data_IF_619231933462
#
_entry.id   IF_619231933462
#
_cell.length_a   1.000
_cell.length_b   1.000
_cell.length_c   1.000
_cell.angle_alpha   90.00
_cell.angle_beta   90.00
_cell.angle_gamma   90.00
#
_symmetry.space_group_name_H-M   'P 1'
#
loop_
_entity.id
_entity.type
_entity.pdbx_description
1 polymer ?
#
# COMPACT_ATOMS: atom_id res chain seq x y z
N UNK A 1 63.08 -55.83 16.54
CA UNK A 1 61.89 -56.07 15.27
C UNK A 1 60.66 -55.19 16.20
N UNK A 2 60.49 -53.98 15.25
CA UNK A 2 59.35 -52.97 16.08
C UNK A 2 58.60 -52.72 15.31
N UNK A 3 57.50 -53.39 15.03
CA UNK A 3 56.32 -53.06 13.70
C UNK A 3 55.37 -51.42 14.06
N UNK A 4 55.69 -50.39 13.96
CA UNK A 4 55.17 -49.11 13.75
C UNK A 4 53.65 -49.53 13.19
N UNK A 5 52.26 -49.21 13.50
CA UNK A 5 51.29 -49.21 13.36
C UNK A 5 50.63 -47.61 12.88
N UNK A 6 50.52 -47.52 11.67
CA UNK A 6 50.20 -46.01 11.10
C UNK A 6 49.23 -46.01 11.32
N UNK A 7 48.02 -44.88 12.37
CA UNK A 7 46.26 -44.93 12.28
C UNK A 7 46.46 -43.69 11.28
N UNK A 8 46.03 -43.75 10.36
CA UNK A 8 45.27 -42.83 9.47
C UNK A 8 43.64 -42.27 9.58
N UNK A 9 43.94 -41.37 10.47
CA UNK A 9 42.39 -40.71 11.03
C UNK A 9 41.61 -39.79 9.63
N UNK A 10 40.77 -40.57 9.07
CA UNK A 10 40.02 -39.94 8.01
C UNK A 10 38.94 -38.87 8.53
N UNK A 11 39.33 -37.32 8.38
CA UNK A 11 38.36 -36.37 8.69
C UNK A 11 37.30 -35.92 7.68
N UNK A 12 35.93 -36.53 7.97
CA UNK A 12 34.68 -36.45 7.25
C UNK A 12 34.29 -34.95 7.64
N UNK A 13 34.72 -34.07 6.89
CA UNK A 13 33.54 -32.79 7.02
C UNK A 13 32.29 -32.94 6.23
N UNK A 14 31.53 -33.07 7.18
CA UNK A 14 29.77 -32.53 6.49
C UNK A 14 29.65 -31.58 6.62
N UNK A 15 30.06 -31.30 5.59
CA UNK A 15 28.73 -29.97 4.84
C UNK A 15 27.58 -29.69 5.04
N UNK A 16 26.67 -29.10 6.16
CA UNK A 16 25.46 -28.65 6.50
C UNK A 16 25.13 -27.87 5.22
N UNK A 17 24.46 -28.12 4.21
CA UNK A 17 24.04 -27.04 3.32
C UNK A 17 23.13 -26.70 3.94
N UNK A 18 22.26 -25.45 4.36
CA UNK A 18 21.31 -24.65 4.74
C UNK A 18 20.80 -24.40 4.02
N UNK A 19 19.81 -25.36 3.32
CA UNK A 19 18.56 -24.84 2.04
C UNK A 19 18.18 -23.83 3.21
N UNK A 20 18.49 -22.24 2.59
CA UNK A 20 17.11 -21.45 3.00
C UNK A 20 16.12 -21.43 1.66
N UNK A 21 15.21 -21.36 2.27
CA UNK A 21 13.76 -21.99 1.40
C UNK A 21 13.03 -20.71 1.33
N UNK A 22 12.82 -19.65 0.29
CA UNK A 22 11.95 -18.85 -0.03
C UNK A 22 10.49 -18.87 0.73
N UNK A 23 10.30 -17.96 1.59
CA UNK A 23 8.90 -18.10 2.63
C UNK A 23 8.64 -17.61 1.12
N UNK A 24 7.39 -18.47 0.73
CA UNK A 24 6.31 -18.14 0.10
C UNK A 24 4.97 -17.69 0.88
N UNK A 25 5.16 -16.56 0.54
CA UNK A 25 4.15 -15.74 1.30
C UNK A 25 2.74 -16.15 0.83
N UNK A 26 2.11 -17.29 2.00
CA UNK A 26 0.72 -17.98 1.09
C UNK A 26 -0.26 -16.41 1.40
N UNK A 27 -0.80 -16.21 0.35
CA UNK A 27 -1.77 -15.32 0.15
C UNK A 27 -2.78 -16.37 0.30
N UNK A 28 -3.44 -15.91 1.92
CA UNK A 28 -4.69 -16.96 2.26
C UNK A 28 -6.02 -16.34 0.86
N UNK A 29 -6.32 -17.32 0.68
CA UNK A 29 -7.41 -17.52 0.11
C UNK A 29 -8.51 -16.37 1.02
N UNK A 30 -9.39 -15.22 0.10
CA UNK A 30 -10.22 -14.63 0.96
C UNK A 30 -11.18 -15.53 1.88
N UNK A 31 -11.34 -15.00 2.80
CA UNK A 31 -12.39 -15.39 4.29
C UNK A 31 -13.32 -14.12 3.65
N UNK A 32 -14.76 -14.86 3.39
CA UNK A 32 -16.00 -14.21 3.07
C UNK A 32 -15.51 -12.69 4.46
N UNK A 33 -15.78 -11.79 3.80
CA UNK A 33 -15.49 -10.95 4.62
C UNK A 33 -17.27 -10.85 4.97
N UNK A 34 -17.51 -10.41 6.10
CA UNK A 34 -18.40 -10.29 6.62
C UNK A 34 -18.68 -8.68 6.78
N UNK A 35 -19.82 -7.85 6.20
CA UNK A 35 -19.67 -7.25 5.84
C UNK A 35 -19.93 -5.86 7.86
N UNK A 36 -20.71 -6.51 8.53
CA UNK A 36 -20.59 -6.53 9.78
C UNK A 36 -19.81 -5.85 10.66
N UNK A 37 -18.77 -6.86 9.96
CA UNK A 37 -17.21 -6.82 10.94
C UNK A 37 -16.13 -5.99 10.64
N UNK A 38 -15.82 -5.48 9.35
CA UNK A 38 -15.07 -5.16 8.61
C UNK A 38 -15.82 -3.57 8.56
N UNK A 39 -14.31 -2.40 8.60
CA UNK A 39 -14.29 -1.17 8.37
C UNK A 39 -13.76 -0.92 6.97
N UNK A 40 -14.28 -0.07 6.23
CA UNK A 40 -13.33 0.59 5.07
C UNK A 40 -13.16 1.97 5.07
N UNK A 41 -11.97 2.18 4.52
CA UNK A 41 -11.32 3.75 4.22
C UNK A 41 -11.21 3.68 2.68
N UNK A 42 -11.07 5.37 1.73
CA UNK A 42 -10.52 5.05 0.95
C UNK A 42 -9.40 6.49 0.75
N UNK A 43 -7.96 5.79 0.13
CA UNK A 43 -7.36 6.63 0.30
C UNK A 43 -6.44 7.37 -0.70
N UNK A 44 -6.27 8.56 -1.18
CA UNK A 44 -5.46 8.82 -2.35
C UNK A 44 -4.27 9.44 -1.71
N UNK A 45 -3.16 9.19 -2.30
CA UNK A 45 -1.55 9.41 -1.99
C UNK A 45 -0.26 9.72 -3.06
N UNK A 46 -1.23 9.92 -4.47
CA UNK A 46 -0.19 9.65 -5.49
C UNK A 46 -0.71 8.20 -6.18
N UNK A 47 0.19 8.10 -7.53
CA UNK A 47 -0.28 6.54 -7.74
C UNK A 47 -0.63 5.80 -7.00
N UNK A 48 -1.66 4.86 -7.39
CA UNK A 48 -2.44 3.78 -6.69
C UNK A 48 -1.50 2.52 -6.29
N UNK A 49 -0.76 2.38 -7.51
CA UNK A 49 0.06 1.18 -7.03
C UNK A 49 1.22 1.14 -5.83
N UNK A 50 1.54 2.30 -5.55
CA UNK A 50 2.22 2.95 -4.26
C UNK A 50 2.17 2.75 -3.38
N UNK A 51 0.24 3.42 -3.15
CA UNK A 51 -0.81 3.04 -1.73
C UNK A 51 -1.00 1.74 -1.96
N UNK A 52 -0.91 0.98 -2.82
CA UNK A 52 -1.61 -0.21 -2.76
C UNK A 52 -0.44 -1.45 -1.90
N UNK A 53 0.53 -1.23 -2.73
CA UNK A 53 1.76 -1.77 -2.06
C UNK A 53 2.37 -1.92 -0.53
N UNK A 54 1.99 -0.97 -0.29
CA UNK A 54 1.93 -0.04 1.22
C UNK A 54 0.83 -1.04 2.27
N UNK A 55 -0.51 -0.92 1.90
CA UNK A 55 -1.63 -1.58 2.63
C UNK A 55 -1.87 -2.87 2.44
N UNK A 56 -1.67 -3.84 1.54
CA UNK A 56 -2.08 -4.97 1.01
C UNK A 56 -1.00 -5.74 1.88
N UNK A 57 0.51 -5.10 3.12
CA UNK A 57 0.92 -5.62 3.55
C UNK A 57 0.86 -5.49 4.62
N UNK A 58 -0.03 -4.87 5.54
CA UNK A 58 -0.49 -4.43 6.94
C UNK A 58 -0.98 -5.57 7.56
N UNK A 59 -0.49 -6.07 8.66
CA UNK A 59 -1.32 -6.86 9.37
C UNK A 59 -2.88 -6.20 9.59
N UNK A 60 -3.91 -7.17 9.50
CA UNK A 60 -5.47 -6.45 9.97
C UNK A 60 -5.73 -5.96 8.61
N UNK A 61 -5.58 -5.53 7.63
CA UNK A 61 -5.74 -5.04 6.29
C UNK A 61 -6.61 -6.20 5.27
N UNK A 62 -7.58 -6.59 5.20
CA UNK A 62 -8.17 -7.75 4.46
C UNK A 62 -8.48 -7.47 2.90
N UNK A 63 -8.13 -6.07 2.58
CA UNK A 63 -7.69 -5.99 1.18
C UNK A 63 -7.32 -4.59 0.40
N UNK A 64 -6.72 -4.50 0.05
CA UNK A 64 -6.42 -2.82 -0.64
C UNK A 64 -6.38 -3.12 -2.13
N UNK A 65 -7.88 -2.26 -2.84
CA UNK A 65 -8.63 -2.80 -4.08
C UNK A 65 -7.89 -0.98 -4.61
N UNK A 66 -7.15 -0.95 -5.74
CA UNK A 66 -7.03 0.36 -6.74
C UNK A 66 -8.10 0.64 -7.60
N UNK A 67 -8.02 1.76 -7.89
CA UNK A 67 -9.24 3.01 -8.16
C UNK A 67 -9.59 4.09 -8.20
N UNK A 68 -10.83 4.43 -8.64
CA UNK A 68 -10.70 5.79 -8.77
C UNK A 68 -12.34 6.30 -7.63
N UNK A 69 -12.45 7.85 -7.09
CA UNK A 69 -13.13 8.31 -6.47
C UNK A 69 -13.51 9.67 -6.90
N UNK A 70 -14.53 10.41 -6.15
CA UNK A 70 -14.53 11.72 -5.78
C UNK A 70 -14.65 12.61 -7.35
N UNK A 71 -14.89 12.00 -8.67
CA UNK A 71 -15.02 12.74 -9.48
C UNK A 71 -16.72 13.33 -9.92
N UNK A 72 -16.93 13.79 -10.94
CA UNK A 72 -18.35 13.80 -11.03
C UNK A 72 -18.97 13.07 -12.74
N UNK A 73 -18.05 12.34 -13.16
CA UNK A 73 -18.37 11.12 -14.51
C UNK A 73 -18.66 9.74 -13.63
N UNK A 74 -19.71 9.51 -14.12
CA UNK A 74 -20.26 8.31 -13.67
C UNK A 74 -19.63 7.41 -14.59
N UNK A 75 -19.26 5.84 -14.22
CA UNK A 75 -18.93 5.27 -14.98
C UNK A 75 -17.51 5.84 -15.59
N UNK A 76 -16.58 6.49 -15.92
CA UNK A 76 -15.82 7.19 -16.17
C UNK A 76 -14.80 5.73 -17.02
N UNK A 77 -14.17 6.72 -18.43
CA UNK A 77 -13.32 5.46 -19.04
C UNK A 77 -11.42 5.98 -18.70
N UNK A 78 -11.16 5.24 -18.99
CA UNK A 78 -9.88 5.60 -18.88
C UNK A 78 -9.20 6.88 -19.22
N UNK A 79 -9.74 7.71 -20.70
CA UNK A 79 -9.53 8.29 -20.97
C UNK A 79 -9.63 9.70 -20.76
N UNK A 80 -11.39 9.21 -20.12
CA UNK A 80 -11.68 10.61 -19.32
C UNK A 80 -11.02 10.96 -17.31
N UNK A 81 -10.58 9.97 -17.55
CA UNK A 81 -9.68 9.69 -15.61
C UNK A 81 -8.72 10.42 -16.51
N UNK A 82 -7.59 9.62 -17.30
CA UNK A 82 -6.18 10.32 -17.39
C UNK A 82 -6.23 11.77 -17.55
N UNK A 83 -7.31 12.34 -18.78
CA UNK A 83 -7.47 13.62 -19.62
C UNK A 83 -7.58 14.19 -18.18
N UNK A 84 -7.79 14.06 -17.03
CA UNK A 84 -8.06 15.10 -15.72
C UNK A 84 -9.16 15.67 -15.53
N UNK A 85 -9.88 15.34 -16.88
CA UNK A 85 -11.31 16.24 -16.77
C UNK A 85 -12.78 15.51 -16.35
N UNK A 86 -12.33 14.41 -15.62
CA UNK A 86 -13.30 13.94 -15.39
C UNK A 86 -13.51 14.06 -13.01
N UNK A 87 -12.65 14.87 -12.53
CA UNK A 87 -12.18 14.86 -11.16
C UNK A 87 -12.16 13.87 -10.29
N UNK A 88 -11.68 12.79 -10.93
CA UNK A 88 -11.85 11.53 -10.34
C UNK A 88 -10.78 11.50 -9.44
N UNK A 89 -9.87 11.00 -9.14
CA UNK A 89 -8.74 10.90 -8.09
C UNK A 89 -7.86 8.94 -8.10
N UNK A 90 -6.70 8.99 -8.45
CA UNK A 90 -6.21 7.67 -7.60
C UNK A 90 -6.50 7.21 -6.43
N UNK A 91 -7.38 6.11 -6.21
CA UNK A 91 -7.42 5.91 -4.62
C UNK A 91 -7.05 4.63 -4.70
N UNK A 92 -6.72 4.02 -3.21
CA UNK A 92 -6.67 2.35 -2.79
C UNK A 92 -8.61 2.39 -1.51
N UNK A 93 -9.12 1.56 -2.26
CA UNK A 93 -10.21 0.96 -1.27
C UNK A 93 -9.53 0.48 -0.08
N UNK A 94 -9.33 0.44 1.27
CA UNK A 94 -8.70 -0.35 2.18
C UNK A 94 -9.79 -0.74 2.95
N UNK A 95 -9.70 -2.45 2.92
CA UNK A 95 -10.95 -3.23 3.98
C UNK A 95 -10.04 -3.87 4.98
N UNK A 96 -10.72 -3.27 6.08
CA UNK A 96 -9.60 -4.16 7.46
C UNK A 96 -10.44 -4.07 8.49
N UNK A 97 -9.75 -5.33 9.09
CA UNK A 97 -10.33 -5.79 10.42
C UNK A 97 -10.02 -4.95 11.64
N UNK A 98 -11.39 -4.30 12.03
CA UNK A 98 -10.68 -2.93 13.41
C UNK A 98 -10.08 -3.48 14.46
N UNK A 99 -10.21 -4.63 14.50
CA UNK A 99 -9.77 -5.70 16.12
C UNK A 99 -8.49 -6.07 15.88
N UNK A 100 -8.06 -5.95 14.71
CA UNK A 100 -6.50 -5.63 14.38
C UNK A 100 -5.45 -4.42 14.16
N UNK A 101 -6.27 -4.01 13.47
CA UNK A 101 -5.97 -2.37 12.93
C UNK A 101 -6.81 -1.07 12.68
N UNK A 102 -6.58 -0.23 13.90
CA UNK A 102 -7.47 0.79 13.84
C UNK A 102 -7.62 1.88 12.59
N UNK A 103 -8.70 2.74 12.29
CA UNK A 103 -8.54 3.81 11.48
C UNK A 103 -7.52 4.71 11.72
N UNK A 104 -6.79 5.41 13.40
CA UNK A 104 -6.25 5.93 13.47
C UNK A 104 -4.64 5.47 13.13
N UNK A 105 -4.65 4.03 12.85
CA UNK A 105 -3.16 3.20 12.97
C UNK A 105 -3.06 3.16 11.15
N UNK A 106 -4.06 2.92 10.40
CA UNK A 106 -4.14 3.26 8.75
C UNK A 106 -4.03 4.26 8.53
N UNK A 107 -4.69 5.56 9.41
CA UNK A 107 -3.97 7.09 8.81
C UNK A 107 -2.69 7.24 9.34
N UNK A 108 -2.20 6.76 10.47
CA UNK A 108 -0.97 6.81 10.56
C UNK A 108 0.17 6.31 9.56
N UNK A 109 0.07 5.10 8.41
CA UNK A 109 0.29 4.39 7.76
C UNK A 109 0.67 5.36 6.31
N UNK A 110 -0.87 6.22 6.42
CA UNK A 110 -1.28 6.91 4.93
C UNK A 110 -0.26 8.38 5.07
N UNK A 111 0.18 8.61 6.32
CA UNK A 111 0.80 10.06 5.90
C UNK A 111 2.38 9.37 6.06
N UNK A 112 2.86 8.01 6.34
CA UNK A 112 4.30 7.95 6.11
C UNK A 112 4.47 7.11 4.12
N UNK A 113 3.41 7.14 3.76
CA UNK A 113 3.33 6.52 2.41
C UNK A 113 3.17 7.49 1.38
N UNK A 114 2.90 8.66 1.58
CA UNK A 114 3.44 9.62 0.82
C UNK A 114 3.86 11.14 1.09
N UNK A 115 3.86 12.28 0.60
CA UNK A 115 4.22 13.49 1.13
C UNK A 115 2.90 14.41 0.87
N UNK A 116 2.20 14.90 1.93
CA UNK A 116 0.62 15.45 2.05
C UNK A 116 0.65 16.57 1.90
N UNK A 117 2.04 16.78 1.31
CA UNK A 117 1.76 18.70 1.45
C UNK A 117 2.34 19.08 -0.22
N UNK A 118 2.73 17.85 -1.05
CA UNK A 118 2.55 18.45 -2.63
C UNK A 118 1.07 18.78 -3.56
N UNK A 119 1.14 20.56 -3.43
CA UNK A 119 -0.29 20.60 -3.83
C UNK A 119 -0.22 20.51 -5.60
N UNK A 120 1.11 19.55 -6.05
CA UNK A 120 0.55 19.23 -7.33
C UNK A 120 0.27 17.69 -7.46
N UNK A 121 0.48 16.81 -7.06
CA UNK A 121 0.61 15.58 -6.85
C UNK A 121 1.54 14.99 -5.47
N UNK A 122 2.50 14.03 -6.53
CA UNK A 122 2.66 12.87 -5.53
C UNK A 122 4.51 12.48 -6.40
N UNK A 123 5.41 13.14 -6.21
CA UNK A 123 6.54 13.09 -6.45
C UNK A 123 6.87 13.53 -8.53
N UNK A 124 7.35 12.18 -9.13
CA UNK A 124 7.28 12.53 -10.27
C UNK A 124 5.92 12.58 -10.85
N UNK A 125 4.54 11.62 -10.13
CA UNK A 125 2.77 11.41 -10.55
C UNK A 125 2.51 13.28 -10.45
N UNK A 126 2.46 13.69 -11.38
CA UNK A 126 1.35 15.26 -11.48
C UNK A 126 0.18 15.35 -11.92
N UNK A 127 -0.53 16.30 -11.45
CA UNK A 127 -1.52 16.45 -11.88
C UNK A 127 -2.89 16.16 -10.80
N UNK A 128 -4.16 16.34 -11.00
CA UNK A 128 -4.97 16.34 -10.18
C UNK A 128 -5.56 14.99 -9.64
N UNK A 129 -5.50 13.92 -10.57
CA UNK A 129 -5.51 12.38 -10.26
C UNK A 129 -4.61 12.18 -9.35
N UNK A 130 -3.73 12.73 -9.15
CA UNK A 130 -2.58 12.17 -8.02
C UNK A 130 -2.41 12.70 -6.78
N UNK A 131 -3.61 13.74 -6.54
CA UNK A 131 -3.76 14.37 -5.16
C UNK A 131 -3.89 13.61 -4.18
N UNK A 132 -3.89 14.16 -2.89
CA UNK A 132 -3.64 13.36 -1.56
C UNK A 132 -5.46 13.75 -1.23
N UNK A 133 -5.86 12.64 -0.84
CA UNK A 133 -7.52 12.55 -0.69
C UNK A 133 -7.71 11.50 0.44
N UNK A 134 -8.53 11.76 1.56
CA UNK A 134 -8.95 10.57 2.35
C UNK A 134 -10.49 10.94 2.18
N UNK A 135 -11.10 9.03 1.81
CA UNK A 135 -12.72 9.85 1.68
C UNK A 135 -13.12 8.75 2.67
N UNK A 136 -13.55 8.91 3.90
CA UNK A 136 -14.27 8.93 4.94
C UNK A 136 -15.89 8.25 4.84
N UNK A 137 -15.83 6.86 5.04
CA UNK A 137 -16.94 6.03 4.95
C UNK A 137 -18.33 6.02 6.24
N UNK A 138 -17.81 6.79 7.12
CA UNK A 138 -18.45 7.12 8.02
C UNK A 138 -18.12 9.01 8.81
N UNK A 139 -19.20 9.22 9.75
CA UNK A 139 -19.03 10.70 10.89
C UNK A 139 -17.77 10.36 11.48
N UNK A 140 -17.61 9.16 12.02
CA UNK A 140 -16.82 8.70 13.01
C UNK A 140 -15.22 8.58 12.15
N UNK A 141 -14.50 8.27 10.96
CA UNK A 141 -13.93 8.40 10.49
C UNK A 141 -13.52 9.78 9.89
N UNK A 142 -14.59 10.45 9.23
CA UNK A 142 -14.38 11.95 8.63
C UNK A 142 -13.38 12.83 10.08
N UNK A 143 -13.94 12.37 11.41
CA UNK A 143 -13.65 13.46 12.80
C UNK A 143 -12.11 12.93 13.06
N UNK A 144 -12.00 11.43 12.99
CA UNK A 144 -10.56 10.58 13.11
C UNK A 144 -9.92 11.59 11.71
N UNK A 145 -9.78 11.31 10.78
CA UNK A 145 -9.10 11.83 9.60
C UNK A 145 -8.54 13.04 9.56
N UNK A 146 -9.97 14.17 10.35
CA UNK A 146 -9.72 15.40 10.72
C UNK A 146 -8.36 15.68 11.68
N UNK A 147 -8.28 14.88 13.35
CA UNK A 147 -7.85 14.95 14.35
C UNK A 147 -6.53 14.30 13.76
N UNK A 148 -6.09 13.44 12.85
CA UNK A 148 -5.14 12.68 12.67
C UNK A 148 -4.12 13.88 11.54
N UNK A 149 -5.46 14.31 11.18
CA UNK A 149 -4.56 15.46 9.53
C UNK A 149 -3.95 16.33 10.97
N UNK A 150 -4.61 17.10 12.15
CA UNK A 150 -4.28 18.21 12.99
C UNK A 150 -2.81 17.46 13.20
N UNK A 151 -2.98 16.22 14.22
CA UNK A 151 -1.50 15.59 14.57
C UNK A 151 -0.68 15.54 13.59
N UNK A 152 -0.58 14.96 12.24
CA UNK A 152 0.19 14.79 11.26
C UNK A 152 0.83 15.94 10.77
N UNK A 153 0.38 17.36 10.84
CA UNK A 153 0.75 18.68 10.35
C UNK A 153 2.07 18.73 11.31
N UNK A 154 2.45 18.44 12.72
CA UNK A 154 3.71 18.44 13.68
C UNK A 154 4.81 17.65 13.08
N UNK A 155 4.75 17.35 11.79
CA UNK A 155 5.88 16.52 11.16
C UNK A 155 6.28 17.04 9.84
N UNK A 156 5.92 18.39 9.82
CA UNK A 156 5.56 18.84 8.22
C UNK A 156 5.48 20.59 8.39
N UNK A 157 6.83 20.97 8.25
CA UNK A 157 7.12 22.25 7.73
C UNK A 157 5.79 23.23 6.88
N UNK A 158 5.13 22.51 5.91
CA UNK A 158 4.53 23.01 5.12
C UNK A 158 3.16 22.81 5.20
N UNK A 159 1.98 23.39 4.89
CA UNK A 159 0.87 22.30 5.13
C UNK A 159 -0.10 21.31 4.27
N UNK A 160 -0.48 20.63 5.01
CA UNK A 160 -0.75 19.69 4.53
C UNK A 160 -2.60 20.01 3.73
N UNK A 161 -2.16 19.26 2.27
CA UNK A 161 -2.66 19.92 1.18
C UNK A 161 -4.02 18.63 1.27
N UNK A 162 -3.90 17.29 1.72
CA UNK A 162 -5.21 16.66 1.76
C UNK A 162 -6.00 16.91 1.73
N UNK A 163 -7.26 16.46 1.05
CA UNK A 163 -8.51 16.57 1.14
C UNK A 163 -9.47 15.67 1.93
N UNK A 164 -10.47 15.78 2.79
CA UNK A 164 -10.50 15.05 3.92
C UNK A 164 -12.16 15.57 2.99
N UNK A 165 -13.02 14.29 2.53
CA UNK A 165 -14.48 13.97 1.85
C UNK A 165 -14.84 12.81 2.34
N UNK A 166 -16.61 12.79 2.43
CA UNK A 166 -17.32 11.36 2.49
C UNK A 166 -17.26 10.51 1.34
N UNK A 167 -16.55 9.42 1.41
CA UNK A 167 -16.82 8.43 0.47
C UNK A 167 -18.27 8.67 -0.55
N UNK A 168 -18.10 8.11 -1.80
CA UNK A 168 -18.46 8.47 -3.30
C UNK A 168 -18.58 7.42 -3.67
N UNK A 169 -19.32 7.19 -5.07
CA UNK A 169 -18.89 6.25 -5.77
C UNK A 169 -17.38 5.23 -5.59
N UNK A 170 -17.14 4.06 -5.67
CA UNK A 170 -15.63 3.52 -6.55
C UNK A 170 -15.52 2.93 -7.24
N UNK A 171 -14.92 3.11 -8.24
CA UNK A 171 -14.94 2.46 -9.61
C UNK A 171 -13.62 2.02 -9.92
N UNK A 172 -13.24 0.36 -9.40
CA UNK A 172 -11.89 -0.44 -9.29
C UNK A 172 -11.40 -0.36 -10.52
N UNK A 173 -9.93 0.04 -10.47
CA UNK A 173 -9.33 -0.16 -11.71
C UNK A 173 -9.10 -1.65 -12.48
N UNK A 174 -8.91 -1.46 -13.46
CA UNK A 174 -8.48 -2.96 -14.26
C UNK A 174 -7.92 -3.79 -13.11
N UNK A 175 -8.19 -5.40 -13.58
CA UNK A 175 -7.58 -6.43 -12.81
C UNK A 175 -6.27 -6.47 -13.36
N UNK A 176 -5.12 -5.58 -14.49
CA UNK A 176 -4.27 -5.96 -14.77
C UNK A 176 -3.52 -4.47 -14.03
N UNK A 177 -4.09 -3.54 -12.95
CA UNK A 177 -3.68 -2.70 -12.49
C UNK A 177 -3.58 -3.05 -10.76
N UNK A 178 -4.60 -4.00 -10.70
CA UNK A 178 -4.58 -4.55 -9.25
C UNK A 178 -3.29 -5.62 -9.11
N UNK A 179 -2.90 -5.12 -7.75
CA UNK A 179 -1.67 -6.45 -6.69
C UNK A 179 -0.16 -5.95 -7.55
N UNK A 180 -0.72 -4.61 -8.36
CA UNK A 180 0.63 -4.16 -9.55
C UNK A 180 2.04 -4.28 -8.88
N UNK A 181 2.63 -3.61 -7.89
CA UNK A 181 3.84 -4.27 -7.33
C UNK A 181 4.32 -6.02 -7.13
N UNK A 182 3.45 -6.64 -6.61
CA UNK A 182 4.39 -7.72 -6.62
C UNK A 182 3.73 -8.57 -7.45
N UNK A 183 3.14 -8.18 -8.88
CA UNK A 183 3.27 -9.03 -10.43
C UNK A 183 3.79 -8.40 -11.42
N UNK A 184 4.32 -7.34 -11.21
CA UNK A 184 5.04 -6.65 -12.16
C UNK A 184 6.38 -5.84 -11.88
N UNK A 185 6.48 -6.10 -10.35
CA UNK A 185 7.76 -5.24 -10.16
C UNK A 185 9.45 -5.52 -10.84
N UNK A 186 9.49 -6.58 -11.23
CA UNK A 186 10.74 -7.06 -12.27
C UNK A 186 10.33 -6.70 -13.82
N UNK A 187 9.38 -5.85 -14.17
CA UNK A 187 8.98 -5.71 -15.15
C UNK A 187 8.60 -4.35 -15.77
N UNK A 188 8.25 -3.75 -15.05
CA UNK A 188 8.09 -2.22 -15.39
C UNK A 188 9.21 -1.17 -14.66
N UNK A 189 10.15 -0.64 -14.82
CA UNK A 189 11.14 0.51 -14.38
C UNK A 189 10.23 1.53 -13.19
N UNK A 190 9.27 1.82 -13.11
CA UNK A 190 8.65 2.60 -11.80
C UNK A 190 8.45 2.19 -10.61
N UNK A 191 8.41 0.48 -10.91
CA UNK A 191 8.47 -0.01 -9.84
C UNK A 191 9.81 0.15 -8.92
N UNK A 192 10.81 -0.46 -8.93
CA UNK A 192 12.33 0.16 -8.47
C UNK A 192 12.62 1.27 -8.27
N UNK A 193 11.64 1.94 -9.22
CA UNK A 193 12.37 3.55 -9.20
C UNK A 193 11.43 4.56 -7.98
N UNK A 194 9.86 4.08 -7.92
CA UNK A 194 9.04 4.90 -7.76
C UNK A 194 8.43 4.19 -6.12
N UNK A 195 8.21 3.07 -6.00
CA UNK A 195 7.81 1.76 -5.37
C UNK A 195 8.68 0.97 -4.11
N UNK A 196 9.93 0.49 -4.83
CA UNK A 196 10.85 -0.38 -3.98
C UNK A 196 11.12 1.00 -2.83
N UNK A 197 11.94 1.79 -3.29
CA UNK A 197 12.17 2.91 -2.31
C UNK A 197 10.94 3.47 -1.05
N UNK A 198 10.11 3.51 -1.34
CA UNK A 198 9.17 3.63 -0.54
C UNK A 198 8.97 2.50 0.28
N UNK A 199 9.25 1.70 -0.31
CA UNK A 199 8.58 0.16 0.78
C UNK A 199 9.62 0.14 1.78
N UNK A 200 11.32 0.25 0.85
CA UNK A 200 12.52 0.12 2.14
C UNK A 200 12.26 1.41 3.15
N UNK A 201 11.94 2.27 2.29
CA UNK A 201 11.89 3.49 4.13
C UNK A 201 10.91 3.04 5.00
N UNK A 202 9.73 1.94 4.81
CA UNK A 202 8.64 1.84 5.55
C UNK A 202 8.75 0.57 6.37
N UNK A 203 10.48 -0.27 5.80
CA UNK A 203 10.50 -1.60 6.11
C UNK A 203 9.59 -2.47 6.20
N UNK A 204 8.87 -2.59 5.03
CA UNK A 204 8.18 -3.24 4.26
C UNK A 204 8.76 -4.60 3.26
N UNK A 205 8.14 -5.48 3.21
CA UNK A 205 8.40 -6.11 1.91
C UNK A 205 8.76 -5.79 0.42
N UNK A 206 10.00 -5.90 -0.35
CA UNK A 206 9.90 -5.34 -1.31
C UNK A 206 10.51 -6.11 -2.73
#
# INVERSE_FOLDING_TARGET
MKASHNITILLTASLLFISCKPKVVDVKPDEPTDPEKHETITLGGGCYWCVEAVFQQLDGVISATSGFMGGHIPNPSSEEIYSQTSGHVEVVQVVFDPDKISTPEILKWFWKAHNPTDPEGQGVDKGSIYMSHIFAHSPKQRELAETSKKEAQTNFDTPIVTTIRDAEEFYAAKEEDQDYYFRKKGENPYCPQQITPKLKKLGLDY
#
